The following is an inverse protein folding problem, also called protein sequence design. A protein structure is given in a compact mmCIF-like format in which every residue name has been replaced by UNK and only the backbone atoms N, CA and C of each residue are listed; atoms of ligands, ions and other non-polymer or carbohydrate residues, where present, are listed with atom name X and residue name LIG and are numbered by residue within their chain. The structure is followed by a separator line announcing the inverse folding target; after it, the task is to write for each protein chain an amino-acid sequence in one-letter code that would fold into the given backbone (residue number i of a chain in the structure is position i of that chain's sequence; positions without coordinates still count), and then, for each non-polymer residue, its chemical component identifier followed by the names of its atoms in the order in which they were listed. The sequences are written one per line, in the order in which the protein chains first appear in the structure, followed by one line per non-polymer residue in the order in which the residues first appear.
data_IF_647356572475
#
_entry.id   IF_647356572475
#
_cell.length_a   1.000
_cell.length_b   1.000
_cell.length_c   1.000
_cell.angle_alpha   90.00
_cell.angle_beta   90.00
_cell.angle_gamma   90.00
#
_symmetry.space_group_name_H-M   'P 1'
#
loop_
_entity.id
_entity.type
_entity.pdbx_description
1 polymer ?
#
# COMPACT_ATOMS: atom_id res chain seq x y z
N UNK A 1 -6.83 4.49 -0.37
CA UNK A 1 -5.83 4.17 -1.33
C UNK A 1 -5.40 5.48 -2.05
N UNK A 2 -6.00 6.03 -1.84
CA UNK A 2 -5.11 7.81 -2.48
C UNK A 2 -3.93 7.97 -1.80
N UNK A 3 -3.60 8.21 -0.36
CA UNK A 3 -2.89 8.30 0.54
C UNK A 3 -1.16 7.02 0.42
N UNK A 4 -1.82 5.73 -0.32
CA UNK A 4 -0.70 4.78 -0.24
C UNK A 4 -0.44 5.08 -1.90
N UNK A 5 -1.19 5.16 -2.86
CA UNK A 5 -0.99 5.25 -4.26
C UNK A 5 0.48 7.15 -4.50
N UNK A 6 -0.03 8.32 -3.53
CA UNK A 6 1.05 9.14 -3.17
C UNK A 6 2.35 8.63 -2.86
N UNK A 7 2.03 7.91 -1.81
CA UNK A 7 3.58 7.36 -1.54
C UNK A 7 3.95 6.52 -2.05
N UNK A 8 3.61 5.35 -2.63
CA UNK A 8 4.33 4.54 -3.85
C UNK A 8 4.76 5.52 -4.95
N UNK A 9 4.15 6.65 -5.47
CA UNK A 9 4.68 7.53 -6.81
C UNK A 9 5.82 8.16 -5.89
N UNK A 10 6.38 8.70 -4.50
CA UNK A 10 7.32 9.37 -4.68
C UNK A 10 8.45 8.17 -3.76
N UNK A 11 8.05 7.01 -3.26
CA UNK A 11 9.11 6.03 -2.67
C UNK A 11 9.27 4.96 -3.64
N UNK A 12 8.58 4.91 -4.09
CA UNK A 12 8.55 3.49 -5.10
C UNK A 12 8.67 3.53 -6.71
N UNK A 13 9.80 4.07 -7.34
CA UNK A 13 9.50 5.03 -8.60
C UNK A 13 9.25 3.48 -10.04
N UNK A 14 8.58 2.71 -10.63
CA UNK A 14 8.48 2.01 -10.86
C UNK A 14 7.77 0.57 -10.70
N UNK A 15 6.46 1.69 -9.63
CA UNK A 15 5.88 0.56 -9.35
C UNK A 15 4.72 0.31 -10.30
N UNK A 16 4.06 -0.77 -9.75
CA UNK A 16 2.29 -0.92 -10.70
C UNK A 16 1.60 -1.58 -9.28
N UNK A 17 0.40 -1.10 -9.70
CA UNK A 17 -0.82 -1.41 -8.69
C UNK A 17 -1.93 -2.20 -9.82
N UNK A 18 -2.10 -3.42 -9.55
CA UNK A 18 -3.26 -4.26 -10.19
C UNK A 18 -4.39 -4.36 -9.38
N UNK A 19 -5.52 -4.25 -9.60
CA UNK A 19 -6.74 -4.08 -8.54
C UNK A 19 -7.64 -5.52 -8.98
N UNK A 20 -7.90 -6.56 -8.23
CA UNK A 20 -8.32 -7.84 -8.64
C UNK A 20 -10.09 -7.41 -8.10
N UNK A 21 -10.61 -8.58 -7.88
CA UNK A 21 -12.23 -8.55 -7.14
C UNK A 21 -12.20 -8.03 -5.77
N UNK A 22 -11.07 -8.41 -5.03
CA UNK A 22 -10.96 -8.33 -3.68
C UNK A 22 -10.15 -7.67 -2.95
N UNK A 23 -8.89 -7.66 -3.40
CA UNK A 23 -7.68 -7.04 -3.40
C UNK A 23 -7.31 -6.13 -4.54
N UNK A 24 -5.67 -4.93 -3.75
CA UNK A 24 -4.75 -4.27 -4.39
C UNK A 24 -3.66 -5.25 -4.66
N UNK A 25 -2.65 -5.09 -5.90
CA UNK A 25 -1.84 -5.84 -5.76
C UNK A 25 -0.59 -4.70 -6.04
N UNK A 26 0.23 -4.86 -5.21
CA UNK A 26 1.18 -3.76 -5.55
C UNK A 26 2.67 -4.88 -5.83
N UNK A 27 2.91 -3.97 -7.57
CA UNK A 27 4.61 -4.82 -7.62
C UNK A 27 5.38 -3.76 -7.92
N UNK A 28 6.72 -4.04 -7.24
CA UNK A 28 7.90 -3.23 -7.22
C UNK A 28 8.87 -4.34 -6.90
N UNK A 29 10.19 -3.54 -7.54
CA UNK A 29 11.14 -4.71 -7.19
C UNK A 29 11.16 -6.28 -8.05
N UNK A 30 10.70 -6.43 -8.72
CA UNK A 30 10.38 -7.49 -8.56
C UNK A 30 9.68 -8.95 -7.39
N UNK A 31 9.26 -7.89 -6.61
CA UNK A 31 8.15 -8.83 -5.62
C UNK A 31 6.78 -7.78 -5.89
N UNK A 32 5.76 -8.58 -5.69
CA UNK A 32 3.97 -8.36 -5.31
C UNK A 32 3.74 -8.97 -3.71
N UNK A 33 2.95 -7.57 -3.47
CA UNK A 33 2.41 -7.49 -2.36
C UNK A 33 0.77 -7.96 -2.89
N UNK A 34 -0.10 -8.66 -1.97
CA UNK A 34 -1.27 -9.04 -2.79
C UNK A 34 -2.16 -8.86 -1.64
N UNK A 35 -2.30 -7.99 -0.49
CA UNK A 35 -3.32 -8.23 0.88
C UNK A 35 -3.46 -6.15 1.47
N UNK A 36 -3.50 -5.37 0.04
CA UNK A 36 -3.79 -4.06 0.64
C UNK A 36 -5.72 -4.69 -0.15
N UNK A 37 -6.25 -4.26 0.94
CA UNK A 37 -7.88 -4.46 1.17
C UNK A 37 -8.37 -3.18 0.13
N UNK A 38 -9.75 -3.55 -0.50
CA UNK A 38 -10.07 -2.83 -1.82
C UNK A 38 -11.38 -1.41 -1.22
N UNK A 39 -11.43 -2.06 0.28
CA UNK A 39 -12.17 -1.05 1.31
C UNK A 39 -13.38 -0.73 1.43
N UNK A 40 -14.40 -2.10 0.55
CA UNK A 40 -15.55 -2.02 0.54
C UNK A 40 -16.34 -3.34 0.57
N UNK A 41 -15.46 -4.06 1.67
CA UNK A 41 -16.14 -5.74 2.11
C UNK A 41 -16.42 -5.23 3.71
N UNK A 42 -17.80 -4.95 4.12
CA UNK A 42 -18.17 -4.52 5.48
C UNK A 42 -18.49 -3.91 5.86
N UNK A 43 -19.71 -4.16 6.54
CA UNK A 43 -20.74 -2.49 6.81
C UNK A 43 -20.02 -1.76 7.43
N UNK A 44 -18.50 -1.33 7.18
CA UNK A 44 -17.76 -0.32 7.77
C UNK A 44 -17.49 1.10 6.95
N UNK A 45 -18.28 2.14 6.65
CA UNK A 45 -17.77 2.92 6.21
C UNK A 45 -16.16 3.54 6.09
N UNK A 46 -15.46 3.49 6.99
CA UNK A 46 -14.26 3.79 6.89
C UNK A 46 -12.87 2.30 7.23
N UNK A 47 -13.10 1.86 5.99
CA UNK A 47 -11.66 1.02 5.70
C UNK A 47 -10.62 1.75 5.37
N UNK A 48 -10.00 2.29 5.98
CA UNK A 48 -8.85 3.08 6.45
C UNK A 48 -7.65 1.92 5.98
N UNK A 49 -6.83 1.27 5.29
CA UNK A 49 -6.45 0.38 5.45
C UNK A 49 -5.34 0.58 6.26
N UNK A 50 -5.29 -0.74 7.33
CA UNK A 50 -4.71 -0.72 8.62
C UNK A 50 -3.18 -0.44 8.47
N UNK A 51 -2.53 0.21 9.25
CA UNK A 51 -1.15 0.71 8.60
C UNK A 51 0.02 -0.42 8.72
N UNK A 52 -0.72 -1.76 9.69
CA UNK A 52 -0.22 -2.72 9.95
C UNK A 52 -0.03 -3.32 8.68
N UNK A 53 -0.63 -3.01 7.18
CA UNK A 53 -0.58 -3.57 6.24
C UNK A 53 0.48 -2.94 4.87
N UNK A 54 0.46 -1.63 5.36
CA UNK A 54 1.13 -0.60 5.31
C UNK A 54 2.85 -0.95 5.39
N UNK A 55 2.26 -0.80 6.54
CA UNK A 55 3.90 -1.58 7.12
C UNK A 55 4.59 -2.72 6.44
N UNK A 56 3.76 -3.75 5.98
CA UNK A 56 3.94 -4.93 6.41
C UNK A 56 4.58 -4.77 4.48
N UNK A 57 3.74 -3.98 3.73
CA UNK A 57 3.90 -3.61 2.18
C UNK A 57 5.56 -3.18 2.10
N UNK A 58 5.86 -1.58 3.06
CA UNK A 58 6.63 -1.38 3.02
C UNK A 58 8.32 -2.30 2.70
N UNK A 59 8.02 -2.75 4.34
CA UNK A 59 8.88 -4.28 4.04
C UNK A 59 8.94 -4.88 3.54
N UNK A 60 7.99 -5.84 2.72
CA UNK A 60 8.19 -6.76 2.10
C UNK A 60 8.41 -6.40 0.49
N UNK A 61 8.06 -5.31 -0.10
CA UNK A 61 9.15 -4.82 -1.77
C UNK A 61 9.82 -4.17 -1.24
N UNK A 62 10.50 -3.71 -0.21
CA UNK A 62 11.74 -2.97 0.01
C UNK A 62 11.79 -1.70 -0.30
N UNK A 63 10.59 -0.68 -0.08
CA UNK A 63 10.45 0.44 -0.14
C UNK A 63 11.29 1.25 1.11
N UNK A 64 12.09 2.22 0.93
CA UNK A 64 12.63 2.81 2.05
C UNK A 64 11.49 3.63 2.93
N UNK A 65 11.60 2.85 4.40
CA UNK A 65 10.65 3.06 5.41
C UNK A 65 11.10 4.85 5.47
N UNK A 66 12.21 5.64 5.19
CA UNK A 66 12.37 6.72 6.04
C UNK A 66 11.48 7.98 5.02
N UNK A 67 12.00 7.45 3.71
CA UNK A 67 10.74 8.26 2.86
C UNK A 67 8.89 7.71 2.79
N UNK A 68 8.62 6.29 3.51
CA UNK A 68 7.26 6.21 3.02
C UNK A 68 6.68 7.32 4.89
N UNK A 69 7.23 6.96 5.72
CA UNK A 69 7.17 7.80 7.05
C UNK A 69 6.60 9.08 6.75
N UNK A 70 6.75 9.50 5.50
CA UNK A 70 6.88 11.17 5.36
C UNK A 70 5.14 11.34 4.57
N UNK A 71 4.55 10.09 4.20
CA UNK A 71 3.83 10.30 3.30
C UNK A 71 2.66 9.68 4.20
N UNK A 72 2.82 8.85 5.24
CA UNK A 72 1.50 7.95 5.92
C UNK A 72 2.35 8.32 7.58
N UNK A 73 1.44 9.32 8.23
CA UNK A 73 1.87 9.94 9.79
C UNK A 73 1.99 8.91 10.62
N UNK A 74 2.00 7.61 10.77
CA UNK A 74 1.70 6.20 11.64
C UNK A 74 3.11 5.44 11.16
N UNK A 75 3.95 5.48 10.34
CA UNK A 75 4.77 4.38 10.31
C UNK A 75 6.34 3.73 10.59
#
# INVERSE_FOLDING_TARGET
MAEIVAMLNACADGHEIQTTDHHHWILFNGKTFRRIPLGKHGHRRNVEVEIGHVRSMVRHLGIDSSCAKNHITTL
#
